data_IF_699463310178
#
_entry.id   IF_699463310178
#
_cell.length_a   1.000
_cell.length_b   1.000
_cell.length_c   1.000
_cell.angle_alpha   90.00
_cell.angle_beta   90.00
_cell.angle_gamma   90.00
#
_symmetry.space_group_name_H-M   'P 1'
#
loop_
_entity.id
_entity.type
_entity.pdbx_description
1 polymer ?
#
# COMPACT_ATOMS: atom_id res chain seq x y z
N UNK A 1 -32.42 12.03 -11.34
CA UNK A 1 -31.80 10.31 -10.87
C UNK A 1 -30.78 10.89 -10.22
N UNK A 2 -31.09 9.88 -8.42
CA UNK A 2 -30.50 9.89 -7.42
C UNK A 2 -28.85 9.60 -7.96
N UNK A 3 -28.22 10.13 -7.43
CA UNK A 3 -26.44 9.80 -7.52
C UNK A 3 -26.29 8.72 -6.48
N UNK A 4 -25.66 7.63 -7.08
CA UNK A 4 -25.69 6.47 -6.25
C UNK A 4 -24.70 6.26 -6.11
N UNK A 5 -24.04 6.80 -5.11
CA UNK A 5 -22.44 6.90 -4.29
C UNK A 5 -22.76 5.27 -3.15
N UNK A 6 -21.69 4.71 -3.46
CA UNK A 6 -21.32 3.14 -2.61
C UNK A 6 -19.77 3.94 -2.10
N UNK A 7 -19.73 3.09 -0.95
CA UNK A 7 -18.21 2.90 -0.47
C UNK A 7 -18.33 1.33 0.36
N UNK A 8 -17.34 0.85 -0.45
CA UNK A 8 -17.22 -0.58 0.06
C UNK A 8 -15.60 -0.95 0.81
N UNK A 9 -16.08 -1.61 1.96
CA UNK A 9 -15.10 -2.34 2.60
C UNK A 9 -14.70 -3.54 3.09
N UNK A 10 -13.55 -3.41 2.57
CA UNK A 10 -12.52 -4.95 2.63
C UNK A 10 -12.28 -5.12 3.86
N UNK A 11 -11.51 -6.09 4.65
CA UNK A 11 -11.23 -5.94 6.05
C UNK A 11 -10.54 -7.11 6.10
N UNK A 12 -9.54 -7.03 6.72
CA UNK A 12 -8.79 -8.60 7.06
C UNK A 12 -9.63 -8.86 8.65
N UNK A 13 -9.96 -10.43 8.23
CA UNK A 13 -10.50 -10.57 10.36
C UNK A 13 -10.40 -10.38 11.25
N UNK A 14 -8.63 -10.60 11.36
CA UNK A 14 -8.02 -10.16 12.75
C UNK A 14 -8.03 -8.76 12.83
N UNK A 15 -8.44 -7.60 11.86
CA UNK A 15 -8.33 -6.29 12.33
C UNK A 15 -9.77 -5.95 11.81
N UNK A 16 -10.63 -6.64 12.58
CA UNK A 16 -12.47 -6.21 12.37
C UNK A 16 -12.64 -5.39 13.25
N UNK A 17 -11.82 -4.81 14.43
CA UNK A 17 -11.71 -4.09 15.57
C UNK A 17 -11.16 -2.43 14.68
N UNK A 18 -10.11 -2.69 13.87
CA UNK A 18 -10.24 -1.48 13.57
C UNK A 18 -11.16 -0.63 12.06
N UNK A 19 -12.90 -1.39 12.12
CA UNK A 19 -13.80 -1.11 11.51
C UNK A 19 -13.99 0.22 11.27
N UNK A 20 -14.49 0.83 12.87
CA UNK A 20 -14.95 1.93 13.01
C UNK A 20 -14.05 3.06 12.77
N UNK A 21 -12.78 2.56 12.98
CA UNK A 21 -11.68 3.63 12.99
C UNK A 21 -11.53 3.96 10.99
N UNK A 22 -11.87 2.91 10.57
CA UNK A 22 -11.81 3.13 8.91
C UNK A 22 -12.58 3.88 8.34
N UNK A 23 -13.69 4.23 9.39
CA UNK A 23 -14.73 5.49 8.63
C UNK A 23 -14.20 6.99 8.49
N UNK A 24 -13.32 6.93 9.27
CA UNK A 24 -12.38 8.57 9.14
C UNK A 24 -11.32 8.60 8.17
N UNK A 25 -10.36 6.99 8.08
CA UNK A 25 -9.85 7.09 7.23
C UNK A 25 -9.09 7.67 6.08
N UNK A 26 -10.20 8.45 5.10
CA UNK A 26 -10.31 9.25 3.46
C UNK A 26 -9.88 10.46 4.38
N UNK A 27 -10.78 10.94 5.08
CA UNK A 27 -10.52 12.13 6.01
C UNK A 27 -9.26 12.85 6.69
N UNK A 28 -8.67 11.59 7.24
CA UNK A 28 -7.26 11.22 7.69
C UNK A 28 -6.17 11.45 6.78
N UNK A 29 -6.10 10.70 5.73
CA UNK A 29 -5.89 10.50 4.64
C UNK A 29 -5.39 12.24 3.76
N UNK A 30 -6.80 12.50 3.67
CA UNK A 30 -6.72 13.59 2.81
C UNK A 30 -5.83 15.22 3.80
N UNK A 31 -5.88 14.98 4.93
CA UNK A 31 -5.74 16.37 5.98
C UNK A 31 -3.98 15.79 6.46
N UNK A 32 -3.40 14.43 6.24
CA UNK A 32 -2.21 13.95 6.82
C UNK A 32 -0.99 14.43 5.82
N UNK A 33 0.17 15.19 6.36
CA UNK A 33 1.02 15.49 5.22
C UNK A 33 2.30 14.52 5.26
N UNK A 34 1.97 13.59 6.19
CA UNK A 34 3.45 12.58 6.46
C UNK A 34 2.83 11.67 4.67
N UNK A 35 3.69 12.37 4.14
CA UNK A 35 3.34 11.53 2.89
C UNK A 35 4.60 10.73 2.30
N UNK A 36 5.01 9.66 2.43
CA UNK A 36 6.03 8.56 1.88
C UNK A 36 6.96 8.38 0.22
N UNK A 37 5.17 8.74 -0.32
CA UNK A 37 5.36 9.25 -1.78
C UNK A 37 4.34 9.27 -2.57
N UNK A 38 4.70 10.42 -3.79
CA UNK A 38 3.78 11.44 -4.55
C UNK A 38 4.12 11.44 -5.86
N UNK A 39 3.83 10.09 -6.53
CA UNK A 39 4.18 10.34 -8.05
C UNK A 39 2.61 9.79 -8.88
N UNK A 40 2.60 8.56 -9.44
CA UNK A 40 1.26 8.06 -9.69
C UNK A 40 0.05 7.77 -9.21
N UNK A 41 0.65 7.23 -7.85
CA UNK A 41 -0.16 6.94 -6.25
C UNK A 41 0.58 7.90 -5.57
N UNK A 42 -0.76 7.85 -4.43
CA UNK A 42 0.07 8.89 -3.35
C UNK A 42 -0.14 7.40 -2.12
N UNK A 43 1.26 7.57 -1.55
CA UNK A 43 1.30 6.40 -0.14
C UNK A 43 1.58 8.02 1.05
N UNK A 44 0.69 7.24 1.80
CA UNK A 44 0.79 8.49 3.59
C UNK A 44 0.97 7.27 4.66
N UNK A 45 1.78 8.21 5.85
CA UNK A 45 1.78 7.07 6.97
C UNK A 45 0.64 7.75 7.60
N UNK A 46 -0.25 7.13 8.53
CA UNK A 46 -1.86 7.82 9.37
C UNK A 46 -1.89 7.01 10.56
N UNK A 47 -1.80 7.61 11.72
CA UNK A 47 -2.55 7.43 12.86
C UNK A 47 -3.78 7.20 12.68
N UNK A 48 -3.82 5.99 13.07
CA UNK A 48 -5.10 5.26 13.15
C UNK A 48 -6.00 4.97 14.24
N UNK A 49 -6.41 5.31 15.94
CA UNK A 49 -6.45 5.02 16.75
C UNK A 49 -5.06 4.61 17.64
N UNK A 50 -5.15 3.36 17.90
CA UNK A 50 -3.78 2.77 18.46
C UNK A 50 -2.92 2.09 17.30
N UNK A 51 -3.30 2.33 15.95
CA UNK A 51 -2.19 1.66 14.99
C UNK A 51 -1.62 2.72 14.02
N UNK A 52 -0.30 2.55 13.72
CA UNK A 52 0.18 3.30 12.74
C UNK A 52 0.29 2.66 11.25
N UNK A 53 -0.79 3.06 10.12
CA UNK A 53 -0.84 2.97 8.89
C UNK A 53 -0.28 3.35 8.02
N UNK A 54 0.06 2.43 6.76
CA UNK A 54 0.21 3.20 5.61
C UNK A 54 -0.96 2.55 4.41
N UNK A 55 -1.40 4.29 4.29
CA UNK A 55 -2.51 4.03 3.29
C UNK A 55 -2.06 4.28 1.59
N UNK A 56 -2.35 3.64 0.60
CA UNK A 56 -2.21 3.76 -0.37
C UNK A 56 -3.26 4.13 -1.86
N UNK A 57 -3.20 5.13 -1.70
CA UNK A 57 -4.53 5.94 -3.09
C UNK A 57 -3.98 5.70 -4.30
N UNK A 58 -4.85 4.91 -5.16
CA UNK A 58 -4.40 4.41 -6.62
C UNK A 58 -5.08 5.83 -7.36
N UNK A 59 -4.61 6.00 -8.18
CA UNK A 59 -4.89 7.08 -9.29
C UNK A 59 -6.23 6.47 -9.24
N UNK A 60 -6.81 7.74 -9.52
CA UNK A 60 -8.19 7.42 -10.24
C UNK A 60 -8.04 7.04 -11.57
N UNK A 61 -9.34 5.85 -11.87
CA UNK A 61 -9.12 5.19 -13.62
C UNK A 61 -9.43 6.75 -14.83
N UNK A 62 -9.34 6.08 -15.65
CA UNK A 62 -9.76 6.81 -16.81
C UNK A 62 -11.65 5.84 -16.81
N UNK A 63 -12.25 6.85 -17.51
CA UNK A 63 -13.74 6.92 -17.37
C UNK A 63 -13.85 5.48 -17.95
N UNK A 64 -13.25 4.94 -19.44
CA UNK A 64 -13.52 3.25 -19.50
C UNK A 64 -13.08 2.33 -18.24
N UNK A 65 -12.08 2.62 -18.01
CA UNK A 65 -11.27 2.05 -16.66
C UNK A 65 -12.22 1.65 -15.48
N UNK A 66 -12.60 2.89 -15.11
CA UNK A 66 -13.46 3.02 -14.42
C UNK A 66 -14.70 2.29 -13.92
N UNK A 67 -15.77 2.21 -14.99
CA UNK A 67 -16.78 1.17 -15.40
C UNK A 67 -15.90 0.19 -15.66
N UNK A 68 -15.07 -0.06 -16.09
CA UNK A 68 -14.36 -2.04 -16.10
C UNK A 68 -14.09 -2.55 -14.50
N UNK A 69 -13.45 -1.69 -13.65
CA UNK A 69 -13.47 -1.65 -12.26
C UNK A 69 -14.76 -1.78 -11.53
N UNK A 70 -15.13 -1.15 -11.78
CA UNK A 70 -16.72 -1.22 -11.01
C UNK A 70 -17.70 -2.38 -11.14
N UNK A 71 -17.81 -2.96 -12.65
CA UNK A 71 -18.39 -3.88 -13.14
C UNK A 71 -18.05 -5.37 -13.45
N UNK A 72 -16.40 -5.50 -13.83
CA UNK A 72 -16.31 -6.32 -14.74
C UNK A 72 -14.46 -6.73 -14.04
N UNK A 73 -14.16 -6.49 -13.04
CA UNK A 73 -12.20 -5.97 -12.55
C UNK A 73 -12.61 -5.98 -11.05
N UNK A 74 -11.83 -6.83 -10.11
CA UNK A 74 -11.29 -6.21 -9.02
C UNK A 74 -10.86 -5.30 -9.44
N UNK A 75 -10.69 -3.75 -8.32
CA UNK A 75 -9.68 -2.91 -8.51
C UNK A 75 -8.26 -3.29 -7.70
N UNK A 76 -7.20 -2.09 -8.77
CA UNK A 76 -6.49 -2.32 -8.12
C UNK A 76 -5.86 -2.36 -6.03
N UNK A 77 -6.67 -1.49 -5.58
CA UNK A 77 -6.81 -1.65 -4.09
C UNK A 77 -6.99 -3.18 -3.59
N UNK A 78 -8.38 -3.93 -4.52
CA UNK A 78 -8.55 -5.07 -4.20
C UNK A 78 -7.99 -6.25 -4.13
N UNK A 79 -6.95 -6.22 -5.30
CA UNK A 79 -6.12 -6.96 -5.62
C UNK A 79 -4.66 -6.98 -5.34
N UNK A 80 -4.18 -5.57 -4.47
CA UNK A 80 -3.16 -5.81 -3.83
C UNK A 80 -3.55 -6.09 -2.87
N UNK A 81 -4.62 -5.88 -1.85
CA UNK A 81 -5.11 -6.53 -0.37
C UNK A 81 -5.33 -8.56 -0.31
N UNK A 82 -5.87 -8.63 -1.74
CA UNK A 82 -5.74 -10.16 -2.02
C UNK A 82 -4.69 -11.06 -2.00
N UNK A 83 -4.05 -10.04 -2.80
CA UNK A 83 -2.25 -10.96 -3.02
C UNK A 83 -1.43 -10.44 -1.63
N UNK A 84 -1.68 -9.50 -0.78
CA UNK A 84 -0.78 -9.62 0.37
C UNK A 84 -1.58 -10.88 1.51
N UNK A 85 -2.76 -10.44 1.42
CA UNK A 85 -3.15 -11.57 2.13
C UNK A 85 -2.77 -13.18 1.93
N UNK A 86 -2.68 -13.32 0.38
CA UNK A 86 -2.10 -14.88 -0.14
C UNK A 86 -0.64 -14.78 0.99
N UNK A 87 0.13 -13.78 0.06
CA UNK A 87 1.36 -13.49 1.05
C UNK A 87 2.02 -14.17 1.98
N UNK A 88 0.88 -13.76 2.88
CA UNK A 88 0.55 -13.84 4.21
C UNK A 88 0.39 -15.17 4.73
N UNK A 89 -0.66 -15.99 3.90
CA UNK A 89 -1.17 -17.14 4.11
C UNK A 89 -0.04 -18.40 3.64
N UNK A 90 1.62 -17.70 2.44
CA UNK A 90 2.18 -18.51 2.31
C UNK A 90 3.50 -18.36 3.13
N UNK A 91 2.98 -17.93 4.32
CA UNK A 91 4.16 -17.53 5.26
C UNK A 91 5.48 -16.41 4.89
N UNK A 92 5.00 -15.82 3.15
CA UNK A 92 5.80 -15.04 2.77
C UNK A 92 5.82 -13.59 3.81
N UNK A 93 6.91 -12.93 4.34
CA UNK A 93 6.60 -12.12 4.78
C UNK A 93 6.75 -10.76 4.26
N UNK A 94 5.27 -9.77 4.44
CA UNK A 94 4.78 -8.63 3.71
C UNK A 94 4.11 -7.76 4.78
N UNK A 95 4.32 -6.35 4.53
CA UNK A 95 3.38 -5.47 5.34
C UNK A 95 1.95 -6.29 5.77
N UNK A 96 1.30 -6.40 7.03
CA UNK A 96 0.09 -6.54 7.06
C UNK A 96 -0.92 -6.11 6.33
N UNK A 97 -1.53 -7.11 5.43
CA UNK A 97 -3.05 -6.35 5.13
C UNK A 97 -4.42 -6.18 6.33
N UNK A 98 -4.38 -5.16 6.16
CA UNK A 98 -5.65 -4.37 6.90
C UNK A 98 -6.86 -4.09 6.65
N UNK A 99 -6.76 -3.18 5.05
CA UNK A 99 -8.18 -3.33 4.35
C UNK A 99 -8.01 -2.95 2.75
N UNK A 100 -9.02 -3.38 1.83
CA UNK A 100 -9.21 -2.49 0.58
C UNK A 100 -10.27 -1.48 1.08
N UNK A 101 -10.78 -0.31 0.78
CA UNK A 101 -11.50 0.43 0.22
C UNK A 101 -11.84 1.17 -1.22
N UNK A 102 -12.84 1.03 -1.63
CA UNK A 102 -13.08 1.51 -2.82
C UNK A 102 -14.30 1.86 -3.10
N UNK A 103 -14.52 3.23 -3.63
CA UNK A 103 -15.78 4.61 -3.97
C UNK A 103 -15.94 4.09 -5.27
N UNK A 104 -17.82 3.71 -5.30
CA UNK A 104 -17.92 3.99 -6.89
C UNK A 104 -19.07 5.25 -6.88
N UNK A 105 -19.23 5.81 -8.20
CA UNK A 105 -20.45 6.51 -8.31
C UNK A 105 -20.77 6.13 -9.53
N UNK A 106 -22.04 6.32 -9.57
CA UNK A 106 -22.67 5.52 -10.98
C UNK A 106 -21.99 4.77 -11.55
N UNK A 107 -22.07 3.54 -10.83
CA UNK A 107 -21.56 2.34 -11.37
C UNK A 107 -20.00 2.66 -11.78
N UNK A 108 -18.78 3.77 -11.44
CA UNK A 108 -18.13 3.92 -12.12
C UNK A 108 -16.81 4.11 -10.48
N UNK A 109 -15.75 3.45 -10.62
CA UNK A 109 -14.65 3.42 -9.38
C UNK A 109 -14.26 5.04 -9.69
N UNK A 110 -14.48 5.45 -8.54
CA UNK A 110 -13.58 7.11 -8.54
C UNK A 110 -12.51 6.70 -7.89
N UNK A 111 -12.39 5.77 -6.31
CA UNK A 111 -10.88 6.50 -5.24
C UNK A 111 -10.76 5.04 -5.14
N UNK A 112 -10.01 4.45 -4.79
CA UNK A 112 -9.69 3.05 -3.77
C UNK A 112 -8.37 3.72 -3.19
N UNK A 113 -8.40 3.02 -2.20
CA UNK A 113 -7.50 2.83 -1.15
C UNK A 113 -6.47 1.27 -0.68
N UNK A 114 -5.83 0.73 -0.37
CA UNK A 114 -4.94 0.11 -0.07
C UNK A 114 -4.31 0.25 1.32
N UNK A 115 -4.79 -0.25 2.46
CA UNK A 115 -3.98 -0.22 3.64
C UNK A 115 -3.55 -1.11 4.03
N UNK A 116 -2.78 -1.45 4.87
CA UNK A 116 -1.40 -2.10 5.89
C UNK A 116 -0.79 -1.32 7.36
N UNK A 117 -0.69 -2.24 7.85
CA UNK A 117 -0.17 -1.64 9.48
C UNK A 117 1.28 -1.52 8.79
N UNK A 118 1.92 -0.43 9.71
CA UNK A 118 3.27 0.52 9.60
C UNK A 118 4.32 -0.58 9.21
N UNK A 119 5.11 -1.43 8.85
CA UNK A 119 5.98 -2.19 9.39
C UNK A 119 7.38 -1.08 9.20
N UNK A 120 8.04 -0.83 9.96
CA UNK A 120 9.28 -0.32 10.16
C UNK A 120 10.41 -1.00 9.23
N UNK A 121 11.25 -0.24 8.74
CA UNK A 121 12.40 -0.91 7.82
C UNK A 121 13.22 0.42 7.86
N UNK A 122 14.32 0.09 7.80
CA UNK A 122 15.74 0.69 7.79
C UNK A 122 16.02 1.16 6.40
N UNK A 123 15.63 0.72 5.25
CA UNK A 123 16.00 0.47 3.52
C UNK A 123 14.86 0.35 3.02
N UNK A 124 14.64 1.29 2.13
CA UNK A 124 13.65 1.05 1.37
C UNK A 124 14.76 0.17 -0.25
N UNK A 125 13.66 -0.87 -0.89
CA UNK A 125 14.09 -1.74 -2.14
C UNK A 125 14.61 -0.95 -3.24
N UNK A 126 13.89 0.90 -3.21
CA UNK A 126 14.77 1.72 -4.02
C UNK A 126 16.01 1.87 -3.88
N UNK A 127 16.17 2.27 -2.72
CA UNK A 127 17.29 2.76 -2.14
C UNK A 127 18.40 1.65 -2.33
N UNK A 128 18.15 0.17 -1.98
CA UNK A 128 19.05 -1.37 -2.23
C UNK A 128 19.45 -0.99 -4.20
N UNK A 129 18.43 -0.62 -4.35
CA UNK A 129 18.49 -0.71 -6.11
C UNK A 129 19.55 0.64 -6.57
N UNK A 130 19.46 1.40 -5.86
CA UNK A 130 20.17 2.34 -6.57
C UNK A 130 21.86 2.40 -6.06
N UNK A 131 21.97 1.95 -4.62
CA UNK A 131 23.10 1.11 -3.86
C UNK A 131 23.94 0.18 -4.71
N UNK A 132 23.18 -0.78 -5.50
CA UNK A 132 23.43 -2.05 -6.58
C UNK A 132 23.97 -0.92 -7.74
N UNK A 133 23.17 -0.58 -8.20
CA UNK A 133 23.12 0.57 -9.49
C UNK A 133 24.79 1.55 -9.51
N UNK A 134 24.82 1.88 -8.28
CA UNK A 134 25.93 2.86 -7.69
C UNK A 134 27.46 1.95 -7.55
N UNK A 135 27.00 0.46 -7.13
CA UNK A 135 28.07 -0.38 -7.01
C UNK A 135 28.83 -0.82 -8.66
N UNK A 136 27.92 -0.92 -9.23
CA UNK A 136 28.31 -1.47 -10.72
C UNK A 136 28.84 -0.14 -11.17
N UNK A 137 28.80 0.64 -10.98
CA UNK A 137 28.96 1.95 -11.70
C UNK A 137 30.38 2.74 -10.87
N UNK A 138 30.96 2.14 -10.25
CA UNK A 138 32.44 2.77 -9.14
C UNK A 138 33.23 1.91 -8.38
N UNK A 139 34.36 2.03 -8.36
CA UNK A 139 35.56 1.18 -8.29
C UNK A 139 35.28 0.47 -6.28
N UNK A 140 35.55 -0.84 -6.30
CA UNK A 140 34.78 -2.15 -6.19
C UNK A 140 35.15 -1.99 -4.59
N UNK A 141 35.81 -1.46 -3.57
CA UNK A 141 36.28 -2.12 -2.38
C UNK A 141 35.56 -1.45 -1.30
N UNK A 142 35.07 -0.22 -1.47
CA UNK A 142 34.27 1.13 -0.21
C UNK A 142 32.99 0.42 0.16
N UNK A 143 32.41 -0.17 -1.59
CA UNK A 143 30.76 0.17 -1.74
C UNK A 143 30.22 -1.66 -1.50
N UNK A 144 31.44 -2.38 -1.22
CA UNK A 144 31.04 -4.21 -0.90
C UNK A 144 30.62 -4.26 0.61
N UNK A 145 31.28 -2.97 1.61
CA UNK A 145 31.10 -3.45 3.11
C UNK A 145 29.51 -2.83 3.05
N UNK A 146 29.04 -1.96 2.33
CA UNK A 146 27.44 -1.70 2.34
C UNK A 146 26.92 -2.74 1.83
N UNK A 147 27.07 -3.19 0.84
CA UNK A 147 26.17 -4.23 0.05
C UNK A 147 26.35 -5.18 1.22
N UNK A 148 27.26 -5.93 1.51
CA UNK A 148 27.13 -6.79 2.34
C UNK A 148 26.29 -6.40 4.05
N UNK A 149 26.59 -5.50 4.22
CA UNK A 149 25.56 -4.90 5.16
C UNK A 149 23.84 -4.77 4.59
N UNK A 150 23.45 -4.69 3.90
CA UNK A 150 22.23 -4.18 3.40
C UNK A 150 21.74 -5.80 3.07
N UNK A 151 22.54 -6.75 2.52
CA UNK A 151 22.30 -7.67 2.28
C UNK A 151 21.51 -8.92 3.30
N UNK A 152 22.84 -8.74 4.74
CA UNK A 152 22.13 -8.96 6.03
C UNK A 152 20.83 -8.79 5.91
N UNK A 153 20.77 -7.13 5.82
CA UNK A 153 19.72 -6.97 6.13
C UNK A 153 18.08 -7.39 5.48
N UNK A 154 18.57 -7.69 4.19
CA UNK A 154 17.62 -8.58 3.29
C UNK A 154 17.24 -9.63 3.52
N UNK A 155 18.32 -10.59 3.98
CA UNK A 155 18.14 -11.90 4.85
C UNK A 155 17.06 -11.98 5.93
N UNK A 156 17.56 -10.96 6.87
CA UNK A 156 16.39 -10.98 7.73
C UNK A 156 15.14 -10.73 7.67
N UNK A 157 14.44 -10.49 6.42
CA UNK A 157 13.17 -10.15 5.77
C UNK A 157 12.45 -11.32 5.69
N UNK A 158 13.50 -12.59 4.98
CA UNK A 158 13.00 -13.76 4.33
C UNK A 158 12.92 -14.90 5.18
N UNK A 159 13.02 -14.49 6.84
CA UNK A 159 12.19 -15.57 8.01
C UNK A 159 11.21 -15.47 8.80
#
# INVERSE_FOLDING_TARGET
>A
MARTENRLLHIAPRFAEVASDLKTMEAKFAANADVLYAKRNVVKKIQLGAHTLVAKAFKRPSFIQAFIYANCRKSKALRAFEHAARLEGLGISTPPPIAAIEHTKNHQLTDSYYITLHHPHDYSMEAVLHAIEKLNSSDKAHDAAIFRRNLATLHSFVR
#
